data_IF_576501271369
#
_entry.id   IF_576501271369
#
_cell.length_a   1.000
_cell.length_b   1.000
_cell.length_c   1.000
_cell.angle_alpha   90.00
_cell.angle_beta   90.00
_cell.angle_gamma   90.00
#
_symmetry.space_group_name_H-M   'P 1'
#
loop_
_entity.id
_entity.type
_entity.pdbx_description
1 polymer ?
#
# COMPACT_ATOMS: atom_id res chain seq x y z
N UNK A 1 2.21 -14.74 -14.46
CA UNK A 1 0.99 -14.82 -13.43
C UNK A 1 -0.35 -14.29 -13.12
N UNK A 2 -1.67 -14.46 -12.92
CA UNK A 2 -2.34 -13.45 -12.31
C UNK A 2 -1.95 -11.97 -11.67
N UNK A 3 -2.30 -10.64 -12.34
CA UNK A 3 -2.10 -9.39 -11.52
C UNK A 3 -2.74 -9.75 -10.15
N UNK A 4 -2.30 -9.63 -9.06
CA UNK A 4 -2.95 -9.57 -7.58
C UNK A 4 -3.45 -7.85 -7.74
N UNK A 5 -4.62 -7.95 -6.99
CA UNK A 5 -5.40 -6.88 -6.34
C UNK A 5 -5.38 -6.61 -5.19
N UNK A 6 -3.89 -6.37 -4.46
CA UNK A 6 -4.30 -6.39 -2.61
C UNK A 6 -4.67 -5.21 -2.24
N UNK A 7 -5.87 -5.39 -1.48
CA UNK A 7 -5.69 -4.16 -0.36
C UNK A 7 -5.73 -4.36 0.76
N UNK A 8 -4.79 -3.28 1.82
CA UNK A 8 -4.98 -3.05 2.91
C UNK A 8 -4.92 -1.82 4.09
N UNK A 9 -5.99 -1.54 4.74
CA UNK A 9 -6.33 -0.99 5.92
C UNK A 9 -5.35 -1.19 7.01
N UNK A 10 -4.43 0.01 7.30
CA UNK A 10 -3.70 -0.07 8.21
C UNK A 10 -4.09 1.15 9.29
N UNK A 11 -4.89 1.08 10.57
CA UNK A 11 -4.48 1.52 11.72
C UNK A 11 -3.55 2.42 12.06
N UNK A 12 -3.06 3.35 11.74
CA UNK A 12 -2.13 4.18 12.16
C UNK A 12 -1.92 4.87 13.58
N UNK A 13 -1.75 4.03 15.00
CA UNK A 13 -1.66 4.64 16.41
C UNK A 13 -0.24 5.45 16.76
N UNK A 14 0.48 5.05 15.69
CA UNK A 14 2.18 5.43 15.57
C UNK A 14 2.79 5.86 14.63
N UNK A 15 3.33 6.72 14.30
CA UNK A 15 4.41 7.75 13.51
C UNK A 15 5.15 6.54 12.78
N UNK A 16 5.84 5.15 13.69
CA UNK A 16 6.60 4.05 13.02
C UNK A 16 5.70 3.33 11.92
N UNK A 17 4.59 3.00 12.33
CA UNK A 17 4.00 2.06 11.25
C UNK A 17 4.20 2.95 9.84
N UNK A 18 3.76 3.92 9.94
CA UNK A 18 3.58 5.03 8.50
C UNK A 18 4.93 5.02 8.06
N UNK A 19 6.34 5.46 8.75
CA UNK A 19 7.42 5.65 8.32
C UNK A 19 7.79 4.08 7.69
N UNK A 20 7.34 2.97 8.33
CA UNK A 20 7.75 1.74 8.06
C UNK A 20 7.30 1.01 6.62
N UNK A 21 6.08 1.11 6.43
CA UNK A 21 4.97 1.71 5.37
C UNK A 21 5.73 2.08 4.07
N UNK A 22 6.04 3.77 4.32
CA UNK A 22 6.66 4.24 2.96
C UNK A 22 8.15 3.98 3.04
N UNK A 23 8.29 3.75 4.01
CA UNK A 23 10.11 3.18 3.66
C UNK A 23 9.64 1.81 2.88
N UNK A 24 8.98 0.75 3.35
CA UNK A 24 8.86 -0.49 2.08
C UNK A 24 8.78 0.19 0.81
N UNK A 25 7.66 1.32 0.63
CA UNK A 25 7.44 1.76 -0.83
C UNK A 25 8.44 2.12 -1.20
N UNK A 26 8.91 3.39 -0.81
CA UNK A 26 10.00 4.11 -1.30
C UNK A 26 11.56 3.55 -1.63
N UNK A 27 11.44 2.31 -0.93
CA UNK A 27 13.00 1.19 -0.95
C UNK A 27 12.98 0.31 -2.62
N UNK A 28 11.10 -0.12 -3.17
CA UNK A 28 10.92 -0.65 -4.39
C UNK A 28 10.35 0.47 -5.54
N UNK A 29 9.77 1.56 -5.04
CA UNK A 29 9.25 2.21 -5.73
C UNK A 29 9.60 3.46 -6.01
N UNK A 30 9.01 4.46 -7.50
CA UNK A 30 9.02 5.65 -7.59
C UNK A 30 8.07 6.53 -6.88
N UNK A 31 8.02 7.57 -6.62
CA UNK A 31 6.79 8.29 -6.40
C UNK A 31 6.23 9.35 -7.93
N UNK A 32 5.57 9.19 -8.03
CA UNK A 32 5.08 9.71 -9.47
C UNK A 32 3.95 10.64 -9.40
N UNK A 33 3.11 10.64 -8.89
CA UNK A 33 2.10 11.58 -8.67
C UNK A 33 1.62 11.54 -7.10
N UNK A 34 1.70 12.80 -6.49
CA UNK A 34 0.90 13.36 -5.10
C UNK A 34 -0.62 14.12 -5.13
N UNK A 35 -1.31 14.26 -4.56
CA UNK A 35 -2.37 14.99 -4.47
C UNK A 35 -3.00 14.64 -3.13
N UNK A 36 -3.48 16.06 -2.99
CA UNK A 36 -3.98 16.53 -1.36
C UNK A 36 -5.42 16.23 -1.77
N UNK A 37 -6.18 15.47 -1.22
CA UNK A 37 -7.74 15.66 -1.19
C UNK A 37 -8.30 16.57 0.10
N UNK A 38 -9.84 16.03 0.33
CA UNK A 38 -10.13 17.11 1.72
C UNK A 38 -10.04 16.40 2.91
N UNK A 39 -9.86 15.34 2.92
CA UNK A 39 -9.69 14.35 4.05
C UNK A 39 -8.42 13.94 4.22
N UNK A 40 -7.02 13.64 3.88
CA UNK A 40 -6.00 13.15 3.16
C UNK A 40 -5.22 13.20 1.93
N UNK A 41 -4.35 12.63 1.84
CA UNK A 41 -3.16 12.64 0.77
C UNK A 41 -3.09 11.58 0.30
N UNK A 42 -3.26 11.81 -1.42
CA UNK A 42 -3.25 10.53 -2.09
C UNK A 42 -1.97 10.03 -2.77
N UNK A 43 -1.11 9.04 -2.92
CA UNK A 43 0.62 9.20 -3.44
C UNK A 43 0.48 7.73 -4.01
N UNK A 44 0.57 8.09 -5.95
CA UNK A 44 0.75 6.98 -6.29
C UNK A 44 2.58 6.49 -6.89
N UNK A 45 2.50 5.60 -6.57
CA UNK A 45 4.12 4.99 -6.83
C UNK A 45 4.38 3.61 -7.72
N UNK A 46 4.78 3.92 -8.49
CA UNK A 46 5.14 2.89 -9.50
C UNK A 46 7.07 2.42 -9.62
N UNK A 47 5.85 0.64 -9.32
CA UNK A 47 7.59 -0.27 -9.28
C UNK A 47 7.79 -0.93 -10.45
N UNK A 48 9.20 -1.72 -10.28
CA UNK A 48 8.78 -2.47 -12.00
C UNK A 48 7.82 -3.77 -12.49
N UNK A 49 7.17 -3.91 -11.73
CA UNK A 49 6.21 -4.73 -11.62
C UNK A 49 4.73 -4.46 -10.69
N UNK A 50 4.62 -3.02 -10.17
CA UNK A 50 3.59 -3.06 -9.15
C UNK A 50 2.90 -1.44 -9.40
N UNK A 51 2.17 -0.94 -9.14
CA UNK A 51 1.50 0.44 -8.86
C UNK A 51 0.88 0.37 -7.72
N UNK A 52 1.16 1.53 -6.51
CA UNK A 52 0.87 1.18 -5.38
C UNK A 52 0.21 2.16 -5.36
N UNK A 53 -0.96 2.94 -4.63
CA UNK A 53 -1.80 3.33 -4.34
C UNK A 53 -1.66 3.70 -2.66
N UNK A 54 -1.04 5.03 -1.98
CA UNK A 54 -1.30 5.10 -0.60
C UNK A 54 -2.43 6.11 -0.15
N UNK A 55 -3.25 6.24 0.12
CA UNK A 55 -4.36 7.21 0.38
C UNK A 55 -4.10 7.37 2.28
N UNK A 56 -3.91 8.07 2.79
CA UNK A 56 -3.76 8.88 4.02
C UNK A 56 -4.31 9.55 4.59
N UNK A 57 -5.85 9.08 5.38
CA UNK A 57 -6.41 9.76 6.34
C UNK A 57 -6.59 9.79 7.48
N UNK A 58 -6.51 10.98 8.25
CA UNK A 58 -6.40 10.64 9.54
C UNK A 58 -5.18 9.54 10.22
N UNK A 59 -5.77 8.95 10.78
CA UNK A 59 -5.02 7.80 11.62
C UNK A 59 -5.27 6.33 11.00
N UNK A 60 -5.48 6.69 9.29
CA UNK A 60 -5.56 4.67 8.70
C UNK A 60 -4.64 5.33 7.42
N UNK A 61 -4.11 4.43 6.95
CA UNK A 61 -3.74 4.52 5.72
C UNK A 61 -4.01 3.13 4.91
N UNK A 62 -4.62 3.31 3.87
CA UNK A 62 -4.95 2.62 2.84
C UNK A 62 -3.94 2.41 1.68
N UNK A 63 -3.47 0.90 1.40
CA UNK A 63 -2.89 0.86 0.35
C UNK A 63 -3.74 -0.20 -0.65
N UNK A 64 -3.36 -0.17 -1.95
CA UNK A 64 -3.92 -0.20 -2.79
C UNK A 64 -2.90 -0.98 -3.79
N UNK A 65 -2.22 -2.11 -3.85
CA UNK A 65 -1.44 -2.83 -4.58
C UNK A 65 -1.76 -3.88 -5.79
N UNK A 66 -1.72 -3.27 -7.03
CA UNK A 66 -2.08 -3.64 -8.15
C UNK A 66 -0.37 -4.10 -8.84
N UNK A 67 -0.48 -5.86 -8.79
CA UNK A 67 1.13 -6.30 -9.88
C UNK A 67 1.08 -7.39 -9.42
N UNK A 68 2.54 -7.74 -8.73
CA UNK A 68 2.96 -9.20 -8.28
C UNK A 68 3.41 -8.88 -7.00
N UNK A 69 3.11 -9.62 -6.09
CA UNK A 69 3.05 -10.03 -4.41
C UNK A 69 4.21 -9.41 -3.81
N UNK A 70 5.53 -8.78 -4.41
CA UNK A 70 6.51 -8.60 -3.59
C UNK A 70 6.70 -7.44 -2.91
N UNK A 71 5.93 -6.58 -3.26
CA UNK A 71 6.05 -5.44 -2.00
C UNK A 71 5.07 -5.38 -1.66
N UNK A 72 3.58 -6.61 -1.13
CA UNK A 72 2.65 -6.79 -0.56
C UNK A 72 3.78 -7.63 0.98
N UNK A 73 4.54 -8.59 -0.41
CA UNK A 73 5.56 -9.93 0.68
C UNK A 73 6.43 -8.65 1.94
N UNK A 74 6.91 -7.68 1.00
CA UNK A 74 7.97 -6.74 2.11
C UNK A 74 7.31 -6.12 3.48
N UNK A 75 5.65 -5.80 3.23
CA UNK A 75 4.95 -5.49 3.97
C UNK A 75 4.87 -6.48 4.97
N UNK A 76 4.51 -6.98 4.80
CA UNK A 76 3.77 -8.39 5.86
C UNK A 76 5.24 -8.70 6.59
N UNK A 77 6.47 -8.25 5.94
CA UNK A 77 8.21 -8.63 7.37
C UNK A 77 7.87 -7.32 8.14
N UNK A 78 8.21 -5.94 7.46
CA UNK A 78 8.16 -5.20 8.52
C UNK A 78 7.03 -4.59 9.31
N UNK A 79 5.48 -4.61 9.10
CA UNK A 79 3.94 -3.81 9.56
C UNK A 79 3.81 -5.18 10.52
N UNK A 80 3.90 -4.55 11.91
CA UNK A 80 3.18 -4.92 13.30
C UNK A 80 1.88 -5.48 13.06
N UNK A 81 2.06 -6.61 13.36
CA UNK A 81 0.28 -7.68 12.71
C UNK A 81 -0.74 -7.01 13.64
N UNK A 82 -0.29 -6.25 14.79
CA UNK A 82 -1.77 -5.90 15.74
C UNK A 82 -2.26 -4.80 14.82
N UNK A 83 -2.00 -3.85 14.02
CA UNK A 83 -2.82 -2.94 13.96
C UNK A 83 -2.73 -3.17 11.84
N UNK A 84 -3.03 -4.34 11.71
CA UNK A 84 -2.50 -4.68 10.01
C UNK A 84 -3.83 -5.33 9.74
N UNK A 85 -4.99 -5.15 9.18
CA UNK A 85 -6.27 -5.41 8.59
C UNK A 85 -6.43 -5.77 6.78
N UNK A 86 -5.87 -6.96 6.45
CA UNK A 86 -5.93 -6.88 4.98
C UNK A 86 -6.89 -7.46 4.29
N UNK A 87 -7.09 -6.90 3.54
CA UNK A 87 -7.76 -7.67 2.75
C UNK A 87 -7.88 -7.42 1.08
N UNK A 88 -7.55 -8.90 0.97
CA UNK A 88 -6.95 -9.63 -0.35
C UNK A 88 -8.53 -9.70 -1.19
N UNK A 89 -8.24 -9.27 -2.24
CA UNK A 89 -9.66 -8.92 -3.54
C UNK A 89 -8.54 -9.63 -4.75
N UNK A 90 -8.47 -10.78 -4.80
CA UNK A 90 -8.16 -11.36 -6.06
C UNK A 90 -9.48 -10.74 -7.45
N UNK A 91 -9.05 -10.04 -8.09
CA UNK A 91 -10.26 -9.63 -9.40
C UNK A 91 -9.16 -10.05 -10.20
N UNK A 92 -9.39 -11.69 -11.27
CA UNK A 92 -9.95 -11.96 -12.33
C UNK A 92 -9.83 -10.65 -13.16
N UNK A 93 -9.51 -10.88 -14.57
CA UNK A 93 -9.95 -10.33 -15.16
C UNK A 93 -11.47 -11.35 -16.04
N UNK A 94 -12.14 -10.82 -16.48
CA UNK A 94 -13.38 -11.58 -16.75
C UNK A 94 -12.35 -11.91 -18.10
N UNK A 95 -12.20 -13.04 -18.52
CA UNK A 95 -12.41 -13.71 -19.83
C UNK A 95 -13.22 -13.28 -20.95
#
# INVERSE_FOLDING_TARGET
>A
MPLKHILIDLLVKNKEVEEGVLGVVKDKCSLEHEFVADSGNISLFKCSENVVYIYKAGSVIYLDILGEGGVFESLLERLPREYVFIRLVERGFPE
#
